data_IF_857761802401
#
_entry.id   IF_857761802401
#
_cell.length_a   1.000
_cell.length_b   1.000
_cell.length_c   1.000
_cell.angle_alpha   90.00
_cell.angle_beta   90.00
_cell.angle_gamma   90.00
#
_symmetry.space_group_name_H-M   'P 1'
#
loop_
_entity.id
_entity.type
_entity.pdbx_description
1 polymer ?
#
# COMPACT_ATOMS: atom_id res chain seq x y z
N UNK A 1 4.97 16.12 13.95
CA UNK A 1 5.55 14.91 13.62
C UNK A 1 4.75 13.50 13.53
N UNK A 2 3.22 13.68 14.75
CA UNK A 2 2.02 12.50 14.37
C UNK A 2 1.33 12.16 13.35
N UNK A 3 1.31 13.81 12.72
CA UNK A 3 0.54 14.06 11.43
C UNK A 3 1.10 13.53 10.38
N UNK A 4 2.44 13.49 9.77
CA UNK A 4 3.21 12.85 9.05
C UNK A 4 3.37 11.60 9.14
N UNK A 5 3.30 10.59 10.25
CA UNK A 5 3.03 9.25 10.53
C UNK A 5 1.43 9.28 10.08
N UNK A 6 0.40 9.52 10.78
CA UNK A 6 -0.98 9.63 9.76
C UNK A 6 -0.95 10.03 8.32
N UNK A 7 -0.60 10.60 7.54
CA UNK A 7 -0.52 10.90 6.33
C UNK A 7 0.19 9.95 5.93
N UNK A 8 1.30 9.45 5.88
CA UNK A 8 2.18 8.21 5.30
C UNK A 8 0.94 6.60 5.81
N UNK A 9 0.51 6.67 6.69
CA UNK A 9 -0.59 5.49 7.32
C UNK A 9 -1.23 5.76 5.96
N UNK A 10 -2.29 6.54 5.77
CA UNK A 10 -3.43 6.98 4.99
C UNK A 10 -2.77 7.13 3.55
N UNK A 11 -1.82 6.75 2.84
CA UNK A 11 -1.19 6.97 1.91
C UNK A 11 -0.70 5.30 1.35
N UNK A 12 -0.11 4.99 2.55
CA UNK A 12 -0.09 3.27 2.52
C UNK A 12 -1.47 2.98 2.30
N UNK A 13 -2.60 2.72 2.86
CA UNK A 13 -3.90 2.26 2.64
C UNK A 13 -4.69 2.44 1.27
N UNK A 14 -4.06 3.67 0.75
CA UNK A 14 -4.41 4.07 -0.14
C UNK A 14 -3.83 3.46 -1.59
N UNK A 15 -2.80 2.90 -1.32
CA UNK A 15 -1.66 2.34 -2.44
C UNK A 15 -1.80 0.94 -2.62
N UNK A 16 -2.01 0.30 -0.97
CA UNK A 16 -2.95 -1.03 -1.27
C UNK A 16 -4.09 -1.21 -1.78
N UNK A 17 -4.86 -0.53 -1.47
CA UNK A 17 -6.47 -1.08 -2.17
C UNK A 17 -5.93 -0.32 -3.78
N UNK A 18 -5.23 0.42 -4.30
CA UNK A 18 -5.50 0.72 -5.99
C UNK A 18 -4.60 -0.66 -6.55
N UNK A 19 -3.44 -1.48 -5.61
CA UNK A 19 -2.71 -2.28 -6.09
C UNK A 19 -3.49 -3.72 -6.06
N UNK A 20 -4.33 -3.70 -5.11
CA UNK A 20 -5.34 -5.06 -5.28
C UNK A 20 -6.43 -5.05 -6.05
N UNK A 21 -6.87 -3.43 -6.06
CA UNK A 21 -7.83 -3.32 -7.59
C UNK A 21 -6.77 -3.70 -9.08
N UNK A 22 -5.64 -3.29 -9.29
CA UNK A 22 -4.86 -3.88 -10.55
C UNK A 22 -4.84 -5.28 -10.74
N UNK A 23 -4.45 -5.98 -9.24
CA UNK A 23 -4.56 -7.22 -9.24
C UNK A 23 -5.15 -8.24 -9.56
N UNK A 24 -6.84 -7.70 -8.93
CA UNK A 24 -7.79 -8.37 -9.57
C UNK A 24 -8.51 -8.16 -10.91
N UNK A 25 -8.43 -6.77 -11.54
CA UNK A 25 -8.20 -6.67 -12.99
C UNK A 25 -7.49 -7.46 -13.97
N UNK A 26 -6.34 -7.38 -13.60
CA UNK A 26 -5.35 -8.37 -14.36
C UNK A 26 -5.24 -9.67 -14.38
N UNK A 27 -6.22 -10.14 -13.54
CA UNK A 27 -6.17 -11.53 -12.89
C UNK A 27 -7.45 -12.14 -13.67
N UNK A 28 -8.57 -11.09 -14.22
CA UNK A 28 -9.75 -11.42 -14.46
C UNK A 28 -9.73 -10.55 -16.21
N UNK A 29 -9.10 -10.78 -16.49
CA UNK A 29 -9.04 -10.37 -17.87
C UNK A 29 -7.59 -11.16 -18.75
N UNK A 30 -7.38 -12.18 -18.13
CA UNK A 30 -6.08 -13.41 -18.41
C UNK A 30 -6.11 -13.80 -19.99
N UNK A 31 -4.89 -13.30 -20.73
CA UNK A 31 -4.55 -13.24 -22.20
C UNK A 31 -3.69 -12.48 -22.00
N UNK A 32 -3.13 -11.41 -21.17
CA UNK A 32 -2.01 -10.22 -21.58
C UNK A 32 -1.87 -10.17 -19.77
N UNK A 33 -2.14 -10.55 -18.63
CA UNK A 33 -2.49 -10.36 -17.48
C UNK A 33 -1.64 -10.24 -16.81
N UNK A 34 -0.51 -10.35 -17.02
CA UNK A 34 1.06 -11.06 -16.06
C UNK A 34 1.25 -9.70 -15.85
N UNK A 35 1.15 -8.60 -16.75
CA UNK A 35 2.00 -6.98 -16.38
C UNK A 35 1.13 -6.71 -15.20
N UNK A 36 0.58 -6.45 -15.48
CA UNK A 36 -0.79 -5.96 -14.36
C UNK A 36 -1.29 -6.70 -13.24
N UNK A 37 -1.24 -8.06 -13.44
CA UNK A 37 -0.79 -8.49 -11.84
C UNK A 37 0.16 -8.10 -11.09
N UNK A 38 1.42 -7.98 -11.72
CA UNK A 38 2.91 -8.05 -11.07
C UNK A 38 2.83 -6.27 -9.96
N UNK A 39 2.27 -5.55 -11.24
CA UNK A 39 2.11 -3.79 -10.96
C UNK A 39 1.27 -4.02 -9.55
N UNK A 40 0.40 -4.62 -9.88
CA UNK A 40 -0.64 -4.62 -8.59
C UNK A 40 -0.49 -5.33 -7.48
N UNK A 41 0.38 -6.20 -7.28
CA UNK A 41 1.32 -6.72 -6.39
C UNK A 41 2.09 -5.92 -5.69
N UNK A 42 3.06 -5.35 -6.94
CA UNK A 42 3.96 -4.43 -6.31
C UNK A 42 3.93 -3.42 -5.58
N UNK A 43 2.20 -2.53 -6.25
CA UNK A 43 1.64 -1.30 -5.15
C UNK A 43 1.24 -1.59 -4.16
N UNK A 44 0.39 -3.10 -3.92
CA UNK A 44 0.11 -3.68 -2.46
C UNK A 44 0.97 -3.65 -1.48
N UNK A 45 2.47 -4.35 -2.00
CA UNK A 45 3.24 -4.29 -0.90
C UNK A 45 3.51 -2.80 -0.77
N UNK A 46 4.19 -2.21 -1.21
CA UNK A 46 4.67 -0.48 -1.23
C UNK A 46 3.38 0.11 -0.41
N UNK A 47 2.30 -0.50 -0.62
CA UNK A 47 1.07 0.31 0.45
C UNK A 47 1.14 -0.19 2.30
N UNK A 48 1.22 -1.92 1.65
CA UNK A 48 1.47 -2.20 2.98
C UNK A 48 2.43 -1.50 4.25
N UNK A 49 3.72 -1.58 3.25
CA UNK A 49 5.02 -1.10 3.74
C UNK A 49 5.12 0.59 4.25
N UNK A 50 4.18 1.45 3.60
CA UNK A 50 4.02 2.78 3.84
C UNK A 50 3.10 3.09 5.16
N UNK A 51 2.07 1.91 5.45
CA UNK A 51 1.14 1.33 6.80
C UNK A 51 2.67 1.49 7.73
N UNK A 52 2.55 0.16 7.60
CA UNK A 52 3.81 -0.21 8.67
C UNK A 52 4.50 0.80 9.22
N UNK A 53 5.49 1.71 8.08
CA UNK A 53 6.69 2.31 8.70
C UNK A 53 5.23 3.75 9.50
N UNK A 54 4.12 4.46 8.83
CA UNK A 54 3.44 5.20 9.73
C UNK A 54 2.46 4.87 10.84
N UNK A 55 2.72 3.33 10.89
CA UNK A 55 2.21 2.75 12.99
C UNK A 55 4.08 2.93 13.07
N UNK A 56 5.19 2.65 13.05
CA UNK A 56 6.01 2.51 13.90
C UNK A 56 6.57 3.91 14.05
N UNK A 57 6.23 5.23 12.89
CA UNK A 57 6.45 6.36 13.91
C UNK A 57 5.23 6.80 14.53
N UNK A 58 4.51 6.67 14.43
CA UNK A 58 3.10 6.83 15.52
C UNK A 58 3.37 6.48 16.72
N UNK A 59 3.84 5.06 16.81
CA UNK A 59 4.16 4.58 18.24
C UNK A 59 5.51 5.26 18.73
N UNK A 60 6.15 5.15 17.95
CA UNK A 60 7.99 5.50 18.89
C UNK A 60 7.38 7.51 19.13
N UNK A 61 6.13 8.27 18.37
CA UNK A 61 5.81 9.15 18.74
C UNK A 61 5.38 9.53 20.01
N UNK A 62 4.42 8.13 20.48
CA UNK A 62 3.52 8.32 21.60
C UNK A 62 4.48 7.68 22.76
N UNK A 63 5.49 7.42 22.91
CA UNK A 63 6.48 7.13 23.66
C UNK A 63 7.53 7.88 24.36
N UNK A 64 7.96 9.01 23.43
CA UNK A 64 8.57 10.19 23.65
C UNK A 64 7.43 11.64 23.94
#
# INVERSE_FOLDING_TARGET
MLEFSRILTALGATLFGVGFTVYGIGHAIDGAGNFEVNIGAAASIIGILAVIIGMIMHNRLAED
#
